data_IF_068669452771
#
_entry.id   IF_068669452771
#
_cell.length_a   1.000
_cell.length_b   1.000
_cell.length_c   1.000
_cell.angle_alpha   90.00
_cell.angle_beta   90.00
_cell.angle_gamma   90.00
#
_symmetry.space_group_name_H-M   'P 1'
#
loop_
_entity.id
_entity.type
_entity.pdbx_description
1 polymer ?
#
# COMPACT_ATOMS: atom_id res chain seq x y z
N UNK A 1 13.51 0.72 5.98
CA UNK A 1 12.99 0.93 5.09
C UNK A 1 11.81 0.87 4.68
N UNK A 2 11.11 2.04 4.15
CA UNK A 2 9.71 2.93 4.73
C UNK A 2 9.60 3.54 2.99
N UNK A 3 8.74 3.09 2.29
CA UNK A 3 8.45 3.78 0.51
C UNK A 3 9.47 4.30 -0.01
N UNK A 4 10.99 3.45 -0.03
CA UNK A 4 11.89 3.47 -1.16
C UNK A 4 11.79 2.98 -2.20
N UNK A 5 11.90 3.42 -2.94
CA UNK A 5 11.28 3.31 -4.77
C UNK A 5 12.58 2.39 -5.50
N UNK A 6 13.90 1.92 -3.99
CA UNK A 6 14.57 1.05 -5.62
C UNK A 6 14.89 -0.30 -4.89
N UNK A 7 14.73 -1.30 -5.81
CA UNK A 7 15.28 -2.56 -4.84
C UNK A 7 16.68 -2.35 -4.46
N UNK A 8 16.66 -2.91 -2.97
CA UNK A 8 17.71 -3.37 -2.60
C UNK A 8 18.75 -4.46 -3.30
N UNK A 9 20.18 -4.26 -3.66
CA UNK A 9 21.03 -4.95 -4.20
C UNK A 9 21.36 -5.85 -2.71
N UNK A 10 21.80 -7.35 -2.73
CA UNK A 10 21.83 -7.99 -2.01
C UNK A 10 23.06 -7.48 -1.05
N UNK A 11 24.10 -7.13 -1.52
CA UNK A 11 25.28 -6.65 -0.50
C UNK A 11 25.01 -5.15 0.30
N UNK A 12 23.31 -4.81 0.11
CA UNK A 12 22.90 -3.44 1.03
C UNK A 12 21.94 -4.69 1.69
N UNK A 13 21.31 -5.78 1.25
CA UNK A 13 20.48 -6.26 2.44
C UNK A 13 21.28 -6.90 3.56
N UNK A 14 22.64 -7.59 3.45
CA UNK A 14 23.61 -7.87 4.26
C UNK A 14 24.27 -7.37 4.89
N UNK A 15 24.12 -6.40 4.70
CA UNK A 15 25.06 -4.77 5.16
C UNK A 15 24.68 -4.95 6.81
N UNK A 16 23.71 -5.56 7.34
CA UNK A 16 23.71 -5.25 8.76
C UNK A 16 23.33 -6.17 9.06
N UNK A 17 24.04 -6.15 10.55
CA UNK A 17 24.02 -7.21 11.27
C UNK A 17 22.49 -7.95 11.44
N UNK A 18 21.20 -7.58 11.38
CA UNK A 18 20.00 -7.96 12.16
C UNK A 18 19.36 -7.74 10.91
N UNK A 19 19.82 -7.67 9.58
CA UNK A 19 18.86 -7.44 8.21
C UNK A 19 18.35 -5.72 7.88
N UNK A 20 17.70 -6.31 6.99
CA UNK A 20 17.00 -4.67 6.77
C UNK A 20 15.41 -5.04 6.72
N UNK A 21 14.70 -4.15 7.77
CA UNK A 21 13.22 -4.42 7.94
C UNK A 21 12.32 -3.10 7.09
N UNK A 22 11.44 -3.46 6.14
CA UNK A 22 10.11 -2.87 5.55
C UNK A 22 8.63 -2.76 6.38
N UNK A 23 8.45 -1.48 6.24
CA UNK A 23 7.11 -0.88 6.38
C UNK A 23 6.02 -1.28 5.89
N UNK A 24 5.28 -1.94 5.31
CA UNK A 24 4.73 -2.52 3.98
C UNK A 24 3.32 -2.39 4.48
N UNK A 25 2.30 -0.97 3.71
CA UNK A 25 1.07 -0.49 4.03
C UNK A 25 -0.01 -1.64 3.44
N UNK A 26 0.06 -2.63 3.69
CA UNK A 26 -1.02 -3.73 3.31
C UNK A 26 -0.74 -5.33 3.85
N UNK A 27 -1.93 -5.98 3.94
CA UNK A 27 -1.91 -7.00 4.45
C UNK A 27 -0.94 -8.18 3.61
N UNK A 28 -0.16 -8.48 3.51
CA UNK A 28 0.72 -9.44 2.82
C UNK A 28 0.24 -11.18 2.95
N UNK A 29 0.19 -11.46 1.68
CA UNK A 29 0.60 -11.18 0.44
C UNK A 29 0.06 -10.45 -0.86
N UNK A 30 -1.07 -9.99 -0.19
CA UNK A 30 -1.65 -9.22 -0.36
C UNK A 30 -0.92 -7.83 -1.06
N UNK A 31 -0.96 -6.84 -1.98
CA UNK A 31 -0.68 -6.07 -3.06
C UNK A 31 0.91 -5.48 -2.56
N UNK A 32 1.65 -6.91 -3.05
CA UNK A 32 2.83 -6.54 -3.22
C UNK A 32 3.08 -5.20 -4.36
N UNK A 33 4.18 -4.17 -4.04
CA UNK A 33 4.72 -3.25 -4.83
C UNK A 33 4.49 -1.89 -4.12
N UNK A 34 3.86 -0.89 -5.24
CA UNK A 34 4.27 0.56 -5.58
C UNK A 34 3.10 1.15 -4.98
N UNK A 35 2.06 0.22 -5.07
CA UNK A 35 0.40 1.60 -4.37
C UNK A 35 0.11 0.48 -3.73
N UNK A 36 0.03 -0.21 -2.84
CA UNK A 36 -0.86 -0.82 -1.89
C UNK A 36 -1.86 0.08 -1.32
N UNK A 37 -2.09 1.19 -1.00
CA UNK A 37 -2.96 1.74 -0.33
C UNK A 37 -4.41 2.03 -1.81
N UNK A 38 -3.62 2.68 -2.86
CA UNK A 38 -5.14 3.39 -3.77
C UNK A 38 -5.35 2.02 -4.41
N UNK A 39 -4.41 0.42 -4.65
CA UNK A 39 -5.09 -0.80 -4.86
C UNK A 39 -6.18 -1.45 -4.25
N UNK A 40 -5.55 -1.48 -2.98
CA UNK A 40 -6.92 -1.96 -2.07
C UNK A 40 -8.17 -1.21 -2.13
N UNK A 41 -7.69 -0.21 -2.10
CA UNK A 41 -9.29 0.52 -1.97
C UNK A 41 -9.70 0.68 -3.62
N UNK A 42 -9.26 0.97 -4.43
CA UNK A 42 -9.69 0.29 -5.98
C UNK A 42 -10.54 -0.85 -6.48
N UNK A 43 -10.09 -1.78 -5.76
CA UNK A 43 -10.08 -3.14 -5.41
C UNK A 43 -11.74 -3.17 -4.96
N UNK A 44 -12.04 -2.39 -4.16
CA UNK A 44 -13.28 -2.34 -2.77
C UNK A 44 -12.38 -3.21 -1.60
N UNK A 45 -11.64 -3.54 -1.02
CA UNK A 45 -11.27 -4.27 0.25
C UNK A 45 -11.49 -3.35 1.12
N UNK A 46 -12.34 -4.41 2.06
CA UNK A 46 -12.89 -3.88 3.49
C UNK A 46 -11.89 -3.53 4.22
N UNK A 47 -10.59 -4.28 4.15
CA UNK A 47 -9.47 -4.23 5.16
C UNK A 47 -8.16 -3.91 4.39
N UNK A 48 -7.36 -3.44 4.89
CA UNK A 48 -5.90 -3.53 4.79
C UNK A 48 -5.00 -3.47 6.24
N UNK A 49 -3.84 -3.25 5.85
CA UNK A 49 -3.05 -2.91 7.22
C UNK A 49 -1.67 -2.65 7.26
N UNK A 50 -1.28 -2.27 7.97
CA UNK A 50 0.50 -2.18 8.42
C UNK A 50 1.46 -3.50 8.25
N UNK A 51 2.15 -3.86 7.95
CA UNK A 51 2.91 -4.63 8.19
C UNK A 51 4.46 -4.32 8.34
N UNK A 52 5.33 -4.92 9.42
CA UNK A 52 6.82 -5.33 9.47
C UNK A 52 7.09 -6.14 9.28
N UNK A 53 8.00 -6.63 7.76
CA UNK A 53 8.53 -7.68 7.22
C UNK A 53 10.18 -7.37 7.24
N UNK A 54 10.77 -8.87 7.17
CA UNK A 54 12.54 -8.72 6.68
C UNK A 54 12.68 -8.46 5.29
N UNK A 55 13.42 -7.80 4.56
CA UNK A 55 13.18 -7.80 3.15
C UNK A 55 14.01 -8.45 2.41
N UNK A 56 13.67 -9.36 1.18
CA UNK A 56 14.24 -10.17 0.80
C UNK A 56 14.59 -9.68 -0.83
N UNK A 57 15.78 -10.29 -1.51
CA UNK A 57 15.88 -10.14 -3.05
C UNK A 57 14.51 -9.63 -3.85
N UNK A 58 13.66 -10.39 -3.40
CA UNK A 58 12.13 -10.37 -4.09
C UNK A 58 11.37 -9.08 -3.72
N UNK A 59 10.30 -8.46 -4.59
CA UNK A 59 9.66 -7.29 -4.45
C UNK A 59 8.40 -8.11 -3.22
N UNK A 60 8.88 -7.07 -2.01
CA UNK A 60 7.64 -7.70 -0.77
C UNK A 60 7.42 -9.42 -0.68
N UNK A 61 8.57 -10.14 -0.82
CA UNK A 61 7.85 -11.36 -0.76
C UNK A 61 9.01 -12.01 0.75
N UNK A 62 9.43 -11.37 1.35
CA UNK A 62 10.51 -11.82 2.57
C UNK A 62 9.16 -11.76 3.81
N UNK A 63 9.48 -12.47 4.93
CA UNK A 63 8.61 -13.09 5.90
C UNK A 63 8.22 -11.76 6.61
N UNK A 64 7.30 -11.88 7.25
CA UNK A 64 6.18 -10.93 8.15
C UNK A 64 6.63 -10.78 9.41
N UNK A 65 6.77 -10.23 10.42
CA UNK A 65 6.86 -10.08 11.82
C UNK A 65 5.69 -9.88 12.48
N UNK A 66 5.48 -8.79 12.47
CA UNK A 66 4.06 -7.62 12.96
C UNK A 66 3.10 -6.94 11.67
N UNK A 67 2.25 -7.43 12.49
CA UNK A 67 0.90 -7.42 11.33
C UNK A 67 -0.09 -6.19 12.38
N UNK A 68 -0.93 -5.22 11.67
CA UNK A 68 -1.97 -4.45 12.30
C UNK A 68 -2.69 -3.75 11.24
N UNK A 69 -3.68 -4.41 11.58
CA UNK A 69 -5.27 -4.14 10.94
C UNK A 69 -5.86 -3.21 10.69
N UNK A 70 -6.58 -2.67 9.82
CA UNK A 70 -6.72 -0.93 9.23
C UNK A 70 -8.22 -1.30 8.60
N UNK A 71 -9.07 -1.24 8.55
CA UNK A 71 -10.62 -1.34 8.04
C UNK A 71 -10.40 -0.15 7.27
N UNK A 72 -11.03 -0.27 6.07
CA UNK A 72 -10.93 0.78 5.10
C UNK A 72 -12.67 0.69 5.06
N UNK A 73 -13.02 2.13 5.50
CA UNK A 73 -14.57 2.77 5.46
C UNK A 73 -15.08 2.89 4.18
N UNK A 74 -16.23 2.84 3.83
CA UNK A 74 -17.12 2.86 2.47
C UNK A 74 -16.90 4.31 1.41
N UNK A 75 -16.37 5.64 2.41
CA UNK A 75 -16.09 6.57 1.81
C UNK A 75 -14.77 7.45 1.53
N UNK A 76 -13.94 6.63 2.78
CA UNK A 76 -12.66 6.38 3.21
C UNK A 76 -11.50 6.56 1.86
N UNK A 77 -11.01 8.03 1.82
CA UNK A 77 -9.74 8.15 0.49
C UNK A 77 -8.62 7.52 1.14
N UNK A 78 -7.80 7.24 -0.20
CA UNK A 78 -6.70 6.96 0.00
C UNK A 78 -5.93 7.80 0.74
N UNK A 79 -5.59 8.97 0.94
CA UNK A 79 -5.09 10.20 1.84
C UNK A 79 -5.27 9.70 3.28
N UNK A 80 -6.97 9.45 3.38
CA UNK A 80 -7.03 9.12 4.90
C UNK A 80 -6.82 7.78 5.72
N UNK A 81 -7.10 7.15 4.61
CA UNK A 81 -6.14 5.69 4.67
C UNK A 81 -4.73 5.46 4.88
N UNK A 82 -4.27 6.48 3.99
CA UNK A 82 -2.58 6.54 4.28
C UNK A 82 -1.77 7.39 5.41
N UNK A 83 -2.99 8.27 6.17
CA UNK A 83 -2.67 8.98 7.42
C UNK A 83 -2.81 7.90 8.70
N UNK A 84 -3.68 7.10 8.13
CA UNK A 84 -3.93 6.56 9.08
C UNK A 84 -2.87 5.14 9.72
N UNK A 85 -2.65 4.38 8.56
CA UNK A 85 -1.57 3.58 8.26
C UNK A 85 -0.03 4.55 8.87
N UNK A 86 0.02 5.59 8.87
CA UNK A 86 1.59 6.00 8.69
C UNK A 86 1.88 6.40 10.42
N UNK A 87 0.65 6.57 11.07
CA UNK A 87 0.62 6.54 11.83
C UNK A 87 0.78 5.06 13.24
N UNK A 88 -0.14 3.57 12.43
CA UNK A 88 0.13 2.54 13.08
C UNK A 88 1.73 1.92 12.32
N UNK A 89 1.93 2.44 11.46
CA UNK A 89 3.21 2.25 11.13
C UNK A 89 4.60 2.41 11.49
N UNK A 90 4.26 3.62 12.31
CA UNK A 90 5.25 4.13 13.27
C UNK A 90 5.16 4.00 14.56
N UNK A 91 3.67 3.52 15.07
CA UNK A 91 4.12 2.52 15.94
C UNK A 91 4.73 1.13 16.18
N UNK A 92 3.88 0.42 14.97
CA UNK A 92 4.62 -1.00 14.71
C UNK A 92 6.56 -1.26 14.72
N UNK A 93 6.80 -0.10 13.79
CA UNK A 93 7.85 -0.20 13.47
C UNK A 93 8.61 -0.27 14.63
N UNK A 94 8.40 0.59 15.99
CA UNK A 94 8.86 0.87 17.15
C UNK A 94 9.15 -0.07 18.03
N UNK A 95 7.42 -0.89 17.81
CA UNK A 95 7.44 -2.17 18.63
C UNK A 95 8.36 -3.25 17.92
N UNK A 96 8.70 -3.29 16.50
CA UNK A 96 9.42 -4.50 15.83
C UNK A 96 10.95 -4.31 16.39
N UNK A 97 11.25 -2.40 16.18
CA UNK A 97 12.86 -2.42 16.53
C UNK A 97 13.40 -2.96 18.32
N UNK A 98 11.88 -2.61 18.90
CA UNK A 98 12.23 -3.15 20.50
C UNK A 98 12.70 -4.52 20.94
N UNK A 99 11.69 -5.19 20.12
CA UNK A 99 11.43 -6.48 20.10
C UNK A 99 12.81 -7.10 19.50
N UNK A 100 13.06 -6.55 18.75
CA UNK A 100 14.58 -7.53 17.40
C UNK A 100 15.95 -6.89 18.40
N UNK A 101 15.77 -5.67 19.18
CA UNK A 101 16.97 -5.56 20.08
C UNK A 101 17.17 -6.46 21.44
N UNK A 102 16.05 -7.03 21.22
CA UNK A 102 16.44 -8.10 22.80
C UNK A 102 16.26 -10.02 22.08
N UNK A 103 15.97 -9.56 20.99
CA UNK A 103 16.29 -11.11 20.38
C UNK A 103 14.50 -11.72 20.18
N UNK A 104 13.82 -10.89 20.36
CA UNK A 104 12.53 -11.76 20.45
C UNK A 104 11.40 -11.40 19.32
N UNK A 105 12.04 -10.91 18.57
CA UNK A 105 10.94 -10.36 16.86
C UNK A 105 11.10 -11.48 16.49
N UNK A 106 9.87 -12.46 15.94
CA UNK A 106 9.37 -13.46 15.24
C UNK A 106 9.34 -13.23 13.60
N UNK A 107 9.85 -13.93 12.86
CA UNK A 107 8.76 -14.05 11.44
C UNK A 107 8.49 -15.53 10.97
N UNK A 108 7.34 -14.97 10.25
CA UNK A 108 6.44 -15.88 9.66
C UNK A 108 6.78 -15.78 7.88
N UNK A 109 6.69 -16.73 7.39
CA UNK A 109 6.75 -16.94 5.88
C UNK A 109 5.40 -16.34 5.90
N UNK A 110 5.13 -16.17 4.27
CA UNK A 110 3.88 -14.95 3.57
C UNK A 110 3.49 -16.25 2.77
N UNK A 111 2.14 -16.60 2.75
CA UNK A 111 1.33 -17.83 2.07
C UNK A 111 1.71 -17.81 0.63
N UNK A 112 1.40 -18.74 -0.04
CA UNK A 112 1.81 -18.76 -1.45
C UNK A 112 0.52 -18.61 -2.26
N UNK A 113 -0.72 -18.80 -1.60
CA UNK A 113 -1.90 -18.14 -2.04
C UNK A 113 -2.33 -16.85 -1.67
N UNK A 114 -2.80 -16.06 -2.41
CA UNK A 114 -3.73 -14.59 -2.38
C UNK A 114 -3.12 -13.37 -2.74
N UNK A 115 -1.76 -13.73 -3.23
CA UNK A 115 -0.24 -12.95 -4.18
C UNK A 115 -1.25 -12.15 -5.08
N UNK A 116 -1.35 -10.70 -4.57
CA UNK A 116 -1.43 -10.06 -5.55
C UNK A 116 -0.51 -8.49 -5.74
N UNK A 117 -0.24 -8.09 -6.97
CA UNK A 117 0.75 -6.79 -7.15
C UNK A 117 0.18 -5.37 -7.55
N UNK A 118 0.19 -4.64 -6.17
CA UNK A 118 -0.20 -3.36 -6.49
C UNK A 118 0.75 -2.58 -7.07
N UNK A 119 0.66 -2.50 -8.38
CA UNK A 119 1.50 -2.40 -9.55
C UNK A 119 1.15 -0.19 -9.07
N UNK A 120 2.48 0.42 -9.22
CA UNK A 120 2.32 1.99 -9.74
C UNK A 120 1.32 2.59 -10.23
N UNK A 121 -0.11 3.65 -9.68
CA UNK A 121 -0.58 3.98 -10.44
C UNK A 121 -0.23 5.16 -11.56
N UNK A 122 -0.82 4.72 -12.99
CA UNK A 122 -0.24 5.14 -14.29
C UNK A 122 -0.98 6.77 -14.36
N UNK A 123 -0.80 7.87 -15.26
CA UNK A 123 -1.22 8.85 -14.76
C UNK A 123 -2.33 8.75 -16.23
N UNK A 124 -2.49 7.56 -17.13
CA UNK A 124 -3.19 7.16 -17.55
C UNK A 124 -4.94 6.40 -17.43
N UNK A 125 -4.25 5.91 -16.01
CA UNK A 125 -5.19 5.29 -15.11
C UNK A 125 -6.30 6.18 -14.07
N UNK A 126 -5.88 7.80 -14.41
CA UNK A 126 -6.75 9.00 -13.62
C UNK A 126 -7.78 9.74 -14.32
N UNK A 127 -8.12 8.82 -15.58
CA UNK A 127 -9.56 9.21 -16.14
C UNK A 127 -10.73 8.63 -15.56
N UNK A 128 -11.77 8.78 -15.25
CA UNK A 128 -13.02 8.25 -14.69
C UNK A 128 -13.40 7.41 -16.10
N UNK A 129 -13.67 6.45 -16.11
CA UNK A 129 -14.58 5.56 -16.94
C UNK A 129 -15.90 5.64 -16.43
N UNK A 130 -16.42 6.14 -16.90
CA UNK A 130 -18.26 6.12 -16.56
C UNK A 130 -19.05 5.01 -16.85
N UNK A 131 -18.33 4.27 -17.97
CA UNK A 131 -19.39 3.23 -18.40
C UNK A 131 -19.42 1.96 -17.50
N UNK A 132 -18.41 1.94 -16.34
CA UNK A 132 -18.16 0.94 -15.32
C UNK A 132 -19.26 1.07 -14.36
N UNK A 133 -19.38 0.35 -13.78
CA UNK A 133 -20.34 -0.26 -12.05
C UNK A 133 -20.19 1.12 -11.39
N UNK A 134 -21.48 1.85 -10.66
CA UNK A 134 -21.02 2.95 -9.88
C UNK A 134 -20.32 2.73 -9.03
N UNK A 135 -19.95 1.41 -8.02
CA UNK A 135 -19.44 0.99 -7.27
C UNK A 135 -17.91 1.40 -7.42
N UNK A 136 -17.59 0.82 -8.33
CA UNK A 136 -16.24 0.65 -9.47
C UNK A 136 -15.91 2.47 -9.51
N UNK A 137 -16.49 2.93 -10.07
CA UNK A 137 -16.56 4.23 -10.14
C UNK A 137 -16.08 5.14 -9.38
N UNK A 138 -16.36 5.20 -8.11
CA UNK A 138 -16.66 5.52 -6.48
C UNK A 138 -15.32 4.89 -5.78
N UNK A 139 -14.73 3.76 -6.46
CA UNK A 139 -13.45 3.16 -5.18
C UNK A 139 -12.49 3.66 -6.15
N UNK A 140 -12.91 4.20 -7.33
CA UNK A 140 -11.91 4.87 -8.45
C UNK A 140 -11.51 5.99 -7.83
N UNK A 141 -12.30 6.80 -7.74
CA UNK A 141 -12.22 8.36 -7.61
C UNK A 141 -11.75 8.57 -5.81
N UNK A 142 -12.25 7.77 -5.24
CA UNK A 142 -11.61 7.76 -3.89
C UNK A 142 -10.36 6.98 -3.22
N UNK A 143 -10.14 6.04 -4.38
CA UNK A 143 -8.36 5.67 -4.13
C UNK A 143 -7.70 6.23 -5.19
N UNK A 144 -7.88 7.24 -5.75
CA UNK A 144 -7.31 8.62 -6.31
C UNK A 144 -7.58 9.65 -5.66
N UNK A 145 -8.14 9.61 -4.56
CA UNK A 145 -7.94 11.28 -3.54
C UNK A 145 -7.01 10.79 -2.45
N UNK A 146 -6.14 12.16 -2.14
CA UNK A 146 -6.50 13.13 -3.01
C UNK A 146 -5.43 13.67 -3.96
N UNK A 147 -4.31 12.17 -4.05
CA UNK A 147 -3.78 12.21 -5.46
C UNK A 147 -3.54 10.82 -5.67
N UNK A 148 -3.07 10.59 -6.67
CA UNK A 148 -2.75 11.71 -8.24
C UNK A 148 -4.39 12.54 -8.85
N UNK A 149 -5.40 12.32 -7.80
CA UNK A 149 -6.92 12.77 -8.60
C UNK A 149 -7.48 12.39 -9.45
N UNK A 150 -8.45 11.57 -9.13
CA UNK A 150 -9.37 11.25 -10.64
C UNK A 150 -10.03 12.33 -10.85
N UNK A 151 -9.95 12.36 -12.58
CA UNK A 151 -10.57 13.50 -13.52
C UNK A 151 -11.52 12.71 -14.51
N UNK A 152 -12.33 13.43 -15.14
CA UNK A 152 -13.02 13.78 -16.77
C UNK A 152 -13.32 15.00 -17.51
N UNK A 153 -14.08 15.10 -18.48
CA UNK A 153 -14.68 16.02 -19.00
C UNK A 153 -15.79 16.24 -18.65
N UNK A 154 -16.44 17.41 -18.43
CA UNK A 154 -17.68 18.17 -19.00
C UNK A 154 -17.98 19.28 -19.37
N UNK A 155 -18.76 19.61 -19.90
CA UNK A 155 -19.22 20.33 -20.84
C UNK A 155 -19.48 21.81 -20.12
N UNK A 156 -19.17 22.67 -20.25
CA UNK A 156 -19.38 24.06 -19.29
C UNK A 156 -19.49 25.22 -20.34
N UNK A 157 -20.42 25.43 -20.71
CA UNK A 157 -20.84 26.81 -21.44
C UNK A 157 -20.61 26.66 -23.25
N UNK A 158 -20.89 25.38 -23.38
CA UNK A 158 -20.41 24.77 -24.54
C UNK A 158 -18.91 24.76 -25.42
N UNK A 159 -17.78 24.73 -24.16
CA UNK A 159 -16.53 23.65 -24.19
C UNK A 159 -16.49 22.45 -23.30
N UNK A 160 -15.88 21.41 -24.04
CA UNK A 160 -15.17 20.50 -22.93
C UNK A 160 -13.87 21.25 -21.88
N UNK A 161 -14.17 20.93 -20.93
CA UNK A 161 -13.55 20.85 -19.57
C UNK A 161 -12.92 20.14 -18.53
N UNK A 162 -11.75 20.02 -17.96
CA UNK A 162 -11.10 18.91 -17.36
C UNK A 162 -11.57 19.21 -15.88
N UNK A 163 -12.64 18.24 -15.33
CA UNK A 163 -12.46 18.34 -13.49
C UNK A 163 -11.79 17.04 -12.93
#
# INVERSE_FOLDING_TARGET
VVAYGLLLPKPVLEATRLGCLNGHASLLPRWRGAAPIQRAIMAGDAETGMMVMRMEEGLDTGPVALVEKCAIGPDMTAGELHDRLMAQGASLMVQALAQLGINCLTFTQQAPEGVTYARKIDKSETRVDWTRPAGEVHNHIRGLSPFPGAWCEVEIGGRMERL
#
